data_IF_212229191437
#
_entry.id   IF_212229191437
#
_cell.length_a   1.000
_cell.length_b   1.000
_cell.length_c   1.000
_cell.angle_alpha   90.00
_cell.angle_beta   90.00
_cell.angle_gamma   90.00
#
_symmetry.space_group_name_H-M   'P 1'
#
loop_
_entity.id
_entity.type
_entity.pdbx_description
1 polymer ?
#
# COMPACT_ATOMS: atom_id res chain seq x y z
N UNK A 1 -8.48 -4.32 -22.67
CA UNK A 1 -8.30 -5.10 -21.36
C UNK A 1 -8.01 -4.27 -19.97
N UNK A 2 -7.89 -4.13 -18.82
CA UNK A 2 -7.37 -4.18 -17.77
C UNK A 2 -6.04 -3.17 -17.83
N UNK A 3 -5.66 -2.73 -16.82
CA UNK A 3 -4.17 -2.10 -16.44
C UNK A 3 -3.75 -3.64 -16.16
N UNK A 4 -2.28 -3.74 -16.76
CA UNK A 4 -1.02 -4.74 -16.10
C UNK A 4 -0.20 -4.69 -15.97
N UNK A 5 0.02 -4.71 -14.55
CA UNK A 5 0.96 -4.08 -14.00
C UNK A 5 2.43 -5.52 -13.50
N UNK A 6 3.38 -5.76 -13.92
CA UNK A 6 3.91 -6.70 -13.31
C UNK A 6 5.49 -6.53 -12.08
N UNK A 7 5.36 -6.71 -11.55
CA UNK A 7 6.11 -6.67 -9.97
C UNK A 7 7.77 -7.40 -10.89
N UNK A 8 8.86 -7.12 -9.99
CA UNK A 8 10.19 -7.95 -9.90
C UNK A 8 11.05 -7.07 -8.84
N UNK A 9 11.38 -8.15 -8.30
CA UNK A 9 12.45 -7.70 -7.64
C UNK A 9 13.73 -6.96 -7.25
N UNK A 10 14.36 -6.28 -6.79
CA UNK A 10 15.32 -5.27 -7.51
C UNK A 10 16.34 -5.92 -8.07
N UNK A 11 16.73 -7.01 -7.38
CA UNK A 11 18.11 -8.25 -7.87
C UNK A 11 17.73 -8.52 -9.44
N UNK A 12 16.35 -8.85 -10.25
CA UNK A 12 16.46 -9.21 -10.99
C UNK A 12 15.89 -8.37 -12.20
N UNK A 13 15.93 -7.33 -11.63
CA UNK A 13 15.09 -6.20 -12.58
C UNK A 13 15.89 -5.50 -13.91
N UNK A 14 17.00 -5.71 -13.47
CA UNK A 14 17.97 -5.63 -14.95
C UNK A 14 17.55 -6.49 -16.03
N UNK A 15 17.74 -7.58 -16.17
CA UNK A 15 16.96 -8.71 -16.73
C UNK A 15 15.80 -9.15 -17.30
N UNK A 16 14.85 -8.58 -16.23
CA UNK A 16 13.67 -9.42 -16.35
C UNK A 16 12.68 -7.92 -17.19
N UNK A 17 13.30 -6.43 -16.76
CA UNK A 17 12.57 -4.97 -16.96
C UNK A 17 12.14 -4.99 -18.70
N UNK A 18 13.55 -5.34 -19.48
CA UNK A 18 13.67 -5.47 -21.13
C UNK A 18 11.77 -6.64 -21.57
N UNK A 19 11.80 -8.00 -21.15
CA UNK A 19 10.88 -9.06 -20.82
C UNK A 19 9.96 -8.97 -20.71
N UNK A 20 9.22 -7.44 -19.56
CA UNK A 20 7.71 -7.40 -19.06
C UNK A 20 7.68 -6.26 -20.11
N UNK A 21 8.35 -5.46 -20.36
CA UNK A 21 8.50 -4.77 -21.63
C UNK A 21 7.20 -5.20 -23.22
N UNK A 22 8.50 -6.20 -23.42
CA UNK A 22 8.00 -7.30 -24.66
C UNK A 22 6.71 -7.52 -24.64
N UNK A 23 6.44 -8.50 -23.67
CA UNK A 23 5.25 -8.70 -23.22
C UNK A 23 4.09 -8.21 -23.01
N UNK A 24 4.37 -7.03 -23.03
CA UNK A 24 3.10 -5.69 -23.44
C UNK A 24 2.68 -5.27 -22.18
N UNK A 25 3.11 -5.44 -21.09
CA UNK A 25 3.28 -4.86 -19.92
C UNK A 25 2.73 -3.10 -19.45
N UNK A 26 2.01 -2.95 -18.93
CA UNK A 26 1.31 -1.35 -18.90
C UNK A 26 2.47 -1.03 -17.98
N UNK A 27 2.84 -1.53 -17.20
CA UNK A 27 3.75 -0.55 -16.03
C UNK A 27 4.50 -1.65 -14.99
N UNK A 28 5.88 -1.07 -14.80
CA UNK A 28 6.57 -1.73 -14.24
C UNK A 28 7.02 -1.40 -12.68
N UNK A 29 6.44 -2.52 -12.22
CA UNK A 29 6.77 -2.49 -10.83
C UNK A 29 8.19 -3.10 -9.64
N UNK A 30 8.85 -2.30 -9.60
CA UNK A 30 10.45 -2.48 -9.14
C UNK A 30 10.03 -2.53 -7.13
N UNK A 31 9.65 -3.92 -6.35
CA UNK A 31 9.16 -3.86 -5.39
C UNK A 31 10.38 -4.60 -4.54
N UNK A 32 10.33 -4.04 -3.18
CA UNK A 32 11.78 -4.07 -2.09
C UNK A 32 10.91 -4.21 -0.63
N UNK A 33 11.59 -4.93 -0.09
CA UNK A 33 10.83 -4.73 1.74
C UNK A 33 11.18 -3.38 2.42
N UNK A 34 12.27 -3.05 1.90
CA UNK A 34 13.04 -1.40 2.02
C UNK A 34 13.87 -1.09 0.53
N UNK A 35 13.05 -0.11 0.29
CA UNK A 35 14.41 0.70 -1.44
C UNK A 35 14.85 1.99 -0.91
N UNK A 36 16.11 2.34 -0.66
CA UNK A 36 16.56 3.61 -1.18
C UNK A 36 16.96 3.43 -2.82
N UNK A 37 17.08 4.86 -3.00
CA UNK A 37 17.66 5.46 -4.32
C UNK A 37 19.12 4.79 -4.54
N UNK A 38 19.76 4.95 -3.40
CA UNK A 38 21.06 4.26 -3.57
C UNK A 38 20.93 2.65 -3.23
N UNK A 39 20.94 1.66 -4.64
CA UNK A 39 20.85 0.30 -4.39
C UNK A 39 22.45 0.19 -4.12
N UNK A 40 22.89 -0.57 -3.05
CA UNK A 40 24.51 -1.16 -2.71
C UNK A 40 23.68 -2.48 -2.89
N UNK A 41 24.85 -2.86 -3.66
CA UNK A 41 24.87 -4.65 -4.35
C UNK A 41 26.34 -4.74 -4.52
N UNK A 42 26.54 -6.18 -4.37
CA UNK A 42 27.66 -6.97 -5.42
C UNK A 42 28.09 -6.53 -6.81
N UNK A 43 26.88 -6.14 -7.59
CA UNK A 43 27.10 -5.59 -8.86
C UNK A 43 27.96 -4.38 -8.89
N UNK A 44 29.08 -4.12 -9.72
CA UNK A 44 29.80 -3.32 -9.90
C UNK A 44 29.11 -1.73 -10.13
N UNK A 45 27.89 -1.60 -10.82
CA UNK A 45 27.13 -0.41 -10.88
C UNK A 45 26.00 -0.33 -10.37
N UNK A 46 25.57 -1.68 -9.78
CA UNK A 46 24.35 -1.92 -8.61
C UNK A 46 22.82 -1.59 -10.11
N UNK A 47 21.55 -1.59 -9.46
CA UNK A 47 20.34 -0.71 -9.93
C UNK A 47 20.28 0.47 -10.18
N UNK A 48 20.14 1.18 -11.19
CA UNK A 48 20.08 2.74 -10.65
C UNK A 48 18.92 2.84 -11.61
N UNK A 49 17.97 3.76 -10.58
CA UNK A 49 16.43 3.83 -11.31
C UNK A 49 16.17 5.05 -12.30
N UNK A 50 17.01 5.85 -12.47
CA UNK A 50 17.40 6.81 -13.35
C UNK A 50 17.83 6.16 -14.67
N UNK A 51 18.69 5.41 -14.83
CA UNK A 51 19.24 4.50 -15.94
C UNK A 51 17.82 3.92 -16.24
N UNK A 52 16.98 3.13 -15.32
CA UNK A 52 15.77 2.23 -15.66
C UNK A 52 14.98 3.35 -16.20
N UNK A 53 14.56 4.01 -15.39
CA UNK A 53 13.45 5.12 -16.06
C UNK A 53 13.77 5.78 -17.35
N UNK A 54 14.60 5.83 -17.76
CA UNK A 54 15.47 6.43 -19.21
C UNK A 54 15.40 5.35 -20.06
N UNK A 55 15.53 3.90 -19.66
CA UNK A 55 15.72 3.27 -20.63
C UNK A 55 14.12 2.54 -21.20
N UNK A 56 13.10 2.26 -20.39
CA UNK A 56 12.33 1.67 -20.30
C UNK A 56 10.71 2.68 -20.88
N UNK A 57 9.98 2.61 -21.41
CA UNK A 57 8.72 3.14 -22.28
C UNK A 57 7.82 3.36 -21.33
N UNK A 58 7.23 2.04 -20.67
CA UNK A 58 6.71 2.22 -19.78
C UNK A 58 6.74 2.75 -18.25
N UNK A 59 5.84 3.49 -17.43
CA UNK A 59 6.04 3.97 -16.37
C UNK A 59 6.87 3.14 -15.08
N UNK A 60 7.69 3.49 -14.62
CA UNK A 60 8.29 2.31 -13.81
C UNK A 60 7.88 2.79 -11.94
N UNK A 61 6.96 1.67 -11.68
CA UNK A 61 6.78 2.45 -9.98
C UNK A 61 7.64 1.55 -8.89
N UNK A 62 8.02 2.10 -7.98
CA UNK A 62 9.15 1.88 -6.83
C UNK A 62 8.79 1.97 -6.13
N UNK A 63 8.80 0.91 -4.88
CA UNK A 63 8.42 0.29 -3.69
C UNK A 63 9.05 -0.41 -2.82
N UNK A 64 9.35 -0.58 -1.08
CA UNK A 64 8.81 0.09 -0.91
C UNK A 64 9.53 1.47 0.16
N UNK A 65 9.03 2.20 0.20
CA UNK A 65 9.38 3.12 1.21
C UNK A 65 9.00 3.82 2.56
N UNK A 66 9.07 4.25 3.12
CA UNK A 66 8.31 4.85 4.42
C UNK A 66 9.16 6.21 5.22
N UNK A 67 9.82 6.69 4.82
CA UNK A 67 10.27 8.10 5.29
C UNK A 67 10.43 8.90 4.49
N UNK A 68 10.22 10.02 4.36
CA UNK A 68 10.21 11.47 3.90
C UNK A 68 11.42 11.59 2.88
N UNK A 69 12.80 11.46 3.01
CA UNK A 69 13.50 11.63 2.96
C UNK A 69 14.24 10.57 1.83
N UNK A 70 13.96 9.26 2.18
CA UNK A 70 13.83 7.83 1.02
C UNK A 70 12.55 8.27 0.02
N UNK A 71 11.54 8.66 0.51
CA UNK A 71 10.77 9.07 -0.64
C UNK A 71 11.06 10.38 -1.51
N UNK A 72 11.25 11.35 -1.28
CA UNK A 72 12.42 12.45 -2.18
C UNK A 72 13.29 11.77 -2.90
N UNK A 73 14.14 11.13 -2.29
CA UNK A 73 15.17 10.45 -3.52
C UNK A 73 14.92 9.78 -4.03
N UNK A 74 13.79 8.88 -3.77
CA UNK A 74 13.36 7.57 -5.18
C UNK A 74 12.69 8.80 -6.09
N UNK A 75 11.55 9.99 -6.01
CA UNK A 75 11.03 10.56 -6.48
C UNK A 75 11.83 11.52 -7.31
N UNK A 76 13.03 12.08 -7.03
CA UNK A 76 14.03 12.40 -7.32
C UNK A 76 14.74 11.55 -9.24
N UNK A 77 14.40 10.96 -8.65
CA UNK A 77 15.13 9.48 -9.65
C UNK A 77 14.36 9.32 -11.18
N UNK A 78 12.98 9.93 -11.16
CA UNK A 78 12.70 9.94 -12.07
C UNK A 78 10.98 8.99 -12.63
N UNK A 79 11.10 8.26 -11.18
CA UNK A 79 9.74 6.85 -11.01
C UNK A 79 8.52 7.35 -11.10
N UNK A 80 7.81 6.79 -12.22
CA UNK A 80 6.40 7.23 -12.08
C UNK A 80 5.56 7.19 -11.36
N UNK A 81 5.50 6.14 -9.71
CA UNK A 81 5.05 6.05 -8.78
C UNK A 81 6.03 5.74 -7.56
N UNK A 82 5.47 6.00 -6.44
CA UNK A 82 5.94 5.31 -5.03
C UNK A 82 5.08 4.63 -4.34
N UNK A 83 5.61 3.32 -3.71
CA UNK A 83 4.81 2.64 -2.96
C UNK A 83 5.39 2.85 -1.82
N UNK A 84 4.33 2.94 -0.31
CA UNK A 84 4.93 3.40 0.63
C UNK A 84 4.50 2.11 1.62
N UNK A 85 5.31 1.44 2.57
CA UNK A 85 5.32 1.06 3.61
C UNK A 85 5.74 -0.14 3.74
N UNK A 86 6.33 -0.89 5.08
CA UNK A 86 7.10 -1.70 5.58
C UNK A 86 6.33 -2.40 6.77
N UNK A 87 6.11 -3.38 6.46
CA UNK A 87 5.96 -4.19 7.88
C UNK A 87 4.43 -4.06 7.89
N UNK A 88 3.63 -3.59 7.79
CA UNK A 88 2.09 -3.58 8.23
C UNK A 88 1.17 -4.59 7.36
N UNK A 89 1.66 -5.09 6.74
CA UNK A 89 0.60 -6.58 5.98
C UNK A 89 0.58 -7.49 6.69
N UNK A 90 -0.39 -8.20 6.57
CA UNK A 90 -1.34 -9.51 7.26
C UNK A 90 -0.27 -10.43 6.66
N UNK A 91 0.43 -11.02 5.77
CA UNK A 91 1.17 -11.68 5.99
C UNK A 91 2.82 -11.71 6.19
N UNK A 92 2.99 -10.19 6.69
CA UNK A 92 4.36 -10.03 6.30
C UNK A 92 5.30 -10.13 8.36
N UNK A 93 6.02 -10.47 8.47
CA UNK A 93 6.34 -10.86 9.75
C UNK A 93 7.71 -9.81 9.78
N UNK A 94 8.31 -9.23 8.85
CA UNK A 94 9.27 -8.50 8.93
C UNK A 94 9.81 -7.22 10.48
N UNK A 95 8.22 -6.68 10.94
CA UNK A 95 8.38 -6.41 12.28
C UNK A 95 8.77 -6.93 13.19
N UNK A 96 8.36 -8.53 13.55
CA UNK A 96 8.67 -9.06 14.76
C UNK A 96 10.35 -10.08 14.15
N UNK A 97 10.41 -10.16 12.73
CA UNK A 97 11.96 -11.05 12.43
C UNK A 97 13.27 -9.92 12.71
N UNK A 98 12.59 -9.12 12.24
CA UNK A 98 14.01 -8.21 11.73
C UNK A 98 13.94 -6.88 12.69
N UNK A 99 12.45 -6.90 13.40
CA UNK A 99 12.72 -5.28 14.28
C UNK A 99 12.40 -3.91 13.39
N UNK A 100 12.19 -3.82 12.30
CA UNK A 100 12.09 -2.97 11.25
C UNK A 100 10.55 -2.54 10.99
N UNK A 101 9.98 -1.69 10.84
CA UNK A 101 8.45 -1.51 10.01
C UNK A 101 8.42 0.07 11.07
N UNK A 102 7.40 0.52 10.01
CA UNK A 102 6.84 2.07 10.69
C UNK A 102 5.35 2.03 10.27
N UNK A 103 4.42 2.87 11.38
CA UNK A 103 2.81 2.99 11.74
C UNK A 103 2.73 3.58 10.35
N UNK A 104 1.55 2.65 9.41
CA UNK A 104 1.26 2.98 8.18
C UNK A 104 1.16 4.10 8.10
N UNK A 105 -0.10 4.49 8.53
CA UNK A 105 -0.39 6.58 7.95
C UNK A 105 0.31 6.98 8.39
N UNK A 106 1.17 6.98 9.86
CA UNK A 106 2.68 7.88 10.09
C UNK A 106 3.53 7.61 8.54
N UNK A 107 3.50 6.89 7.56
CA UNK A 107 4.97 6.76 6.63
C UNK A 107 3.69 7.52 5.54
N UNK A 108 2.46 7.22 5.46
CA UNK A 108 1.98 7.80 4.46
C UNK A 108 2.28 8.97 4.64
N UNK A 109 1.92 9.84 5.36
CA UNK A 109 1.87 11.57 6.15
C UNK A 109 3.26 12.08 5.36
N UNK A 110 4.47 11.45 6.04
CA UNK A 110 5.38 11.43 5.69
C UNK A 110 5.84 11.87 4.16
N UNK A 111 5.81 10.59 3.55
CA UNK A 111 5.58 10.38 2.18
C UNK A 111 4.98 11.51 0.92
N UNK A 112 3.36 11.72 1.50
CA UNK A 112 2.66 12.75 1.12
C UNK A 112 3.88 14.21 1.24
N UNK A 113 4.02 14.27 2.34
CA UNK A 113 5.10 16.01 2.01
C UNK A 113 6.26 15.82 1.37
N UNK A 114 7.15 14.79 1.27
CA UNK A 114 7.87 14.74 0.48
C UNK A 114 7.80 14.60 -1.16
N UNK A 115 6.63 14.26 -1.54
CA UNK A 115 5.79 13.92 -2.96
C UNK A 115 5.07 15.77 -2.82
N UNK A 116 4.55 16.37 -2.21
CA UNK A 116 4.31 17.84 -2.22
C UNK A 116 5.62 18.88 -2.16
N UNK A 117 6.65 18.65 -1.62
CA UNK A 117 7.77 18.99 -1.51
C UNK A 117 8.51 19.42 -3.09
N UNK A 118 8.48 17.72 -3.46
CA UNK A 118 9.27 17.60 -5.10
C UNK A 118 8.33 18.34 -5.89
N UNK A 119 6.85 18.13 -5.97
CA UNK A 119 5.99 19.40 -6.43
C UNK A 119 6.46 20.52 -6.67
N UNK A 120 5.96 21.57 -5.27
CA UNK A 120 6.31 22.68 -5.51
C UNK A 120 7.67 22.90 -5.74
N UNK A 121 8.76 22.35 -6.06
CA UNK A 121 10.26 22.54 -6.22
C UNK A 121 10.16 22.47 -8.37
N UNK A 122 9.33 21.42 -8.57
CA UNK A 122 9.38 20.95 -10.03
C UNK A 122 7.76 21.13 -10.81
N UNK A 123 6.55 20.93 -10.16
CA UNK A 123 5.69 21.28 -10.90
C UNK A 123 5.58 19.34 -11.18
N UNK A 124 6.20 19.08 -11.07
CA UNK A 124 5.64 17.43 -11.66
C UNK A 124 5.07 16.66 -10.01
N UNK A 125 4.11 16.24 -10.46
CA UNK A 125 3.27 14.98 -9.20
C UNK A 125 3.65 13.84 -9.33
N UNK A 126 3.96 13.07 -8.41
CA UNK A 126 4.05 12.36 -8.49
C UNK A 126 3.61 11.06 -7.44
N UNK A 127 2.34 10.18 -8.04
CA UNK A 127 1.66 9.74 -7.15
C UNK A 127 2.37 8.71 -6.00
N UNK A 128 1.86 8.34 -5.06
CA UNK A 128 2.10 7.75 -3.94
C UNK A 128 1.23 7.00 -3.56
N UNK A 129 1.38 5.13 -3.07
CA UNK A 129 0.51 4.38 -3.31
C UNK A 129 1.09 3.77 -1.75
N UNK A 130 -0.45 4.13 -1.11
CA UNK A 130 -0.33 3.16 0.33
C UNK A 130 -0.29 1.59 0.04
N UNK A 131 0.53 1.05 0.28
CA UNK A 131 0.99 -0.65 0.58
C UNK A 131 0.84 -1.66 1.82
N UNK A 132 -0.62 -2.03 2.04
CA UNK A 132 -0.66 -3.02 3.54
C UNK A 132 -1.03 -2.37 4.51
N UNK A 133 -1.63 -3.15 5.22
CA UNK A 133 -1.88 -2.91 6.35
C UNK A 133 -3.87 -2.61 6.54
N UNK A 134 -4.58 -2.76 5.82
CA UNK A 134 -6.04 -2.91 5.49
C UNK A 134 -6.68 -4.27 5.31
N UNK A 135 -7.76 -4.13 6.37
CA UNK A 135 -8.77 -4.76 6.13
C UNK A 135 -9.93 -4.49 6.28
N UNK A 136 -10.53 -3.20 6.13
CA UNK A 136 -11.50 -2.53 6.50
C UNK A 136 -11.61 -0.92 5.67
N UNK A 137 -12.98 -0.72 5.42
CA UNK A 137 -13.04 0.80 4.50
C UNK A 137 -12.35 1.75 5.15
N UNK A 138 -13.16 2.06 6.09
CA UNK A 138 -11.95 2.80 7.21
C UNK A 138 -10.80 3.08 7.20
N UNK A 139 -9.94 2.11 6.91
CA UNK A 139 -8.41 1.85 7.08
C UNK A 139 -8.12 2.39 5.24
N UNK A 140 -8.83 2.18 4.19
CA UNK A 140 -8.72 2.94 3.08
C UNK A 140 -8.97 4.14 3.30
N UNK A 141 -10.43 4.31 3.45
CA UNK A 141 -10.18 6.30 4.21
C UNK A 141 -9.03 6.96 4.53
N UNK A 142 -8.57 6.16 5.55
CA UNK A 142 -7.67 7.11 6.53
C UNK A 142 -5.81 7.12 5.69
N UNK A 143 -5.94 6.03 4.94
CA UNK A 143 -4.97 6.17 3.41
C UNK A 143 -4.80 7.47 2.87
N UNK A 144 -6.44 7.52 1.92
CA UNK A 144 -6.41 8.72 0.95
C UNK A 144 -6.09 9.94 1.87
N UNK A 145 -6.90 10.20 2.93
CA UNK A 145 -6.64 11.28 3.73
C UNK A 145 -5.49 12.14 4.14
N UNK A 146 -4.27 10.93 4.53
CA UNK A 146 -3.29 11.18 4.77
C UNK A 146 -2.75 11.09 3.78
N UNK A 147 -2.78 11.55 2.20
CA UNK A 147 -2.08 11.72 1.04
C UNK A 147 -1.79 10.82 0.08
N UNK A 148 -2.75 9.61 0.02
CA UNK A 148 -2.39 8.29 -0.62
C UNK A 148 -3.39 8.83 -2.50
N UNK A 149 -2.75 8.67 -3.22
CA UNK A 149 -3.24 8.37 -4.60
C UNK A 149 -4.08 7.26 -4.69
N UNK A 150 -3.64 6.47 -4.47
CA UNK A 150 -4.22 5.06 -4.26
C UNK A 150 -3.52 3.87 -3.41
N UNK A 151 -4.20 2.81 -3.08
CA UNK A 151 -3.90 1.90 -2.01
C UNK A 151 -3.65 0.69 -3.13
N UNK A 152 -2.64 -0.45 -2.11
CA UNK A 152 -2.41 -1.81 -2.62
C UNK A 152 -3.09 -2.62 -1.61
N UNK A 153 -3.76 -3.31 -2.37
CA UNK A 153 -4.29 -4.32 -1.35
C UNK A 153 -4.52 -6.03 -1.30
N UNK A 154 -3.42 -6.78 -0.46
CA UNK A 154 -3.24 -8.36 -0.83
C UNK A 154 -4.29 -8.75 -0.53
N UNK A 155 -4.43 -9.50 1.32
CA UNK A 155 -5.33 -10.35 1.83
C UNK A 155 -6.82 -9.99 1.46
N UNK A 156 -7.37 -8.58 1.21
CA UNK A 156 -8.34 -8.42 1.17
C UNK A 156 -8.95 -9.00 -0.36
N UNK A 157 -8.30 -8.76 -1.25
CA UNK A 157 -8.45 -9.40 -2.32
C UNK A 157 -7.68 -10.93 -2.28
N UNK A 158 -7.23 -11.94 -2.19
CA UNK A 158 -7.20 -13.26 -1.32
C UNK A 158 -8.48 -13.86 -0.95
N UNK A 159 -9.11 -12.83 -0.70
CA UNK A 159 -10.57 -13.46 -0.25
C UNK A 159 -11.61 -13.47 -1.09
N UNK A 160 -11.41 -13.08 -2.20
CA UNK A 160 -12.30 -12.92 -3.29
C UNK A 160 -12.30 -14.40 -4.01
N UNK A 161 -13.78 -14.97 -4.36
CA UNK A 161 -13.61 -16.22 -5.03
C UNK A 161 -12.52 -16.71 -6.06
N UNK A 162 -12.60 -15.62 -7.26
CA UNK A 162 -11.52 -15.49 -8.18
C UNK A 162 -9.81 -15.90 -7.65
N UNK A 163 -9.80 -15.45 -6.34
CA UNK A 163 -8.50 -15.38 -6.25
C UNK A 163 -7.68 -16.38 -6.30
N UNK A 164 -5.90 -17.20 -6.85
CA UNK A 164 -5.76 -18.05 -7.57
C UNK A 164 -5.16 -18.93 -6.00
N UNK A 165 -5.31 -18.05 -4.48
CA UNK A 165 -4.85 -18.35 -3.97
C UNK A 165 -5.57 -19.05 -2.79
N UNK A 166 -6.99 -19.58 -3.48
CA UNK A 166 -8.46 -19.95 -3.25
C UNK A 166 -8.18 -19.88 -1.16
N UNK A 167 -8.14 -18.34 -0.71
CA UNK A 167 -8.83 -18.37 0.47
C UNK A 167 -7.29 -18.36 1.22
N UNK A 168 -6.14 -18.54 0.54
CA UNK A 168 -4.96 -18.52 1.39
C UNK A 168 -3.99 -17.06 0.78
N UNK A 169 -3.57 -16.50 1.68
CA UNK A 169 -2.83 -14.97 1.32
C UNK A 169 -0.73 -15.51 1.99
N UNK A 170 0.04 -14.74 0.93
CA UNK A 170 1.30 -15.25 1.25
C UNK A 170 1.87 -13.71 0.78
N UNK A 171 3.08 -13.14 1.81
CA UNK A 171 3.74 -12.21 0.80
C UNK A 171 4.74 -12.49 0.33
N UNK A 172 5.44 -11.93 -0.26
CA UNK A 172 6.51 -11.99 -1.76
C UNK A 172 7.98 -12.37 -0.43
N UNK A 173 8.39 -11.89 0.73
CA UNK A 173 9.17 -11.82 1.27
C UNK A 173 8.79 -13.68 2.16
N UNK A 174 7.82 -14.40 1.88
CA UNK A 174 7.61 -15.43 2.54
C UNK A 174 8.81 -16.79 2.09
N UNK A 175 9.42 -16.88 0.72
CA UNK A 175 9.84 -18.32 -0.02
C UNK A 175 11.38 -17.98 0.01
N UNK A 176 11.93 -16.97 1.03
CA UNK A 176 13.30 -16.34 1.18
C UNK A 176 14.29 -17.42 1.78
N UNK A 177 15.14 -18.09 0.95
CA UNK A 177 15.60 -19.37 1.30
C UNK A 177 16.31 -19.43 2.97
N UNK A 178 17.48 -18.06 2.68
CA UNK A 178 17.79 -17.93 4.14
C UNK A 178 17.09 -17.06 5.53
N UNK A 179 16.13 -16.84 4.56
CA UNK A 179 15.44 -15.99 6.39
C UNK A 179 14.05 -15.43 5.42
N UNK A 180 12.82 -16.40 5.48
CA UNK A 180 11.62 -16.28 5.62
C UNK A 180 11.06 -14.69 5.85
N UNK A 181 10.58 -13.59 5.59
CA UNK A 181 9.83 -12.80 6.19
C UNK A 181 8.41 -12.47 6.11
N UNK A 182 7.67 -13.67 5.75
CA UNK A 182 6.78 -13.37 5.36
C UNK A 182 6.33 -15.45 5.73
N UNK A 183 4.55 -15.40 6.29
CA UNK A 183 4.01 -16.45 6.69
C UNK A 183 2.62 -16.07 5.65
N UNK A 184 2.59 -17.66 5.52
CA UNK A 184 1.15 -18.47 4.53
C UNK A 184 0.14 -18.07 5.31
N UNK A 185 -0.95 -17.03 5.42
CA UNK A 185 -2.20 -17.25 6.19
C UNK A 185 -3.54 -18.04 5.97
N UNK A 186 -4.76 -18.40 6.05
CA UNK A 186 -5.54 -18.55 5.84
C UNK A 186 -6.74 -17.19 5.90
N UNK A 187 -7.24 -16.72 4.87
CA UNK A 187 -7.75 -15.73 4.67
C UNK A 187 -9.36 -15.93 4.81
N UNK A 188 -9.78 -17.25 4.33
CA UNK A 188 -11.23 -17.16 3.75
C UNK A 188 -11.58 -16.71 2.09
N UNK A 189 -12.35 -17.28 1.77
CA UNK A 189 -12.93 -16.27 1.03
C UNK A 189 -14.47 -16.10 0.87
N UNK A 190 -14.82 -14.54 1.29
CA UNK A 190 -16.24 -14.07 1.68
C UNK A 190 -16.86 -13.21 0.62
N UNK A 191 -16.66 -13.58 -0.79
CA UNK A 191 -17.73 -12.91 -1.86
C UNK A 191 -16.77 -12.79 -3.69
N UNK A 192 -17.35 -12.34 -4.01
CA UNK A 192 -16.58 -12.03 -5.45
C UNK A 192 -15.70 -10.47 -5.53
N UNK A 193 -14.61 -10.56 -6.83
CA UNK A 193 -14.15 -9.64 -6.72
C UNK A 193 -15.45 -8.12 -6.30
N UNK A 194 -16.38 -8.30 -7.54
CA UNK A 194 -17.02 -7.17 -7.38
C UNK A 194 -17.81 -6.89 -5.99
N UNK A 195 -17.95 -8.04 -5.25
CA UNK A 195 -19.14 -7.69 -3.82
C UNK A 195 -17.57 -7.10 -3.02
N UNK A 196 -16.46 -7.34 -2.62
CA UNK A 196 -15.61 -7.02 -2.26
C UNK A 196 -15.48 -5.43 -2.59
N UNK A 197 -15.32 -4.62 -3.76
CA UNK A 197 -15.29 -3.46 -3.60
C UNK A 197 -16.03 -2.93 -3.94
N UNK A 198 -17.21 -3.18 -4.64
CA UNK A 198 -18.72 -2.11 -5.02
C UNK A 198 -19.95 -2.77 -4.32
N UNK A 199 -19.53 -3.66 -3.28
CA UNK A 199 -21.19 -4.56 -3.18
C UNK A 199 -21.90 -5.16 -4.02
N UNK A 200 -23.36 -5.04 -3.40
CA UNK A 200 -23.62 -4.81 -2.23
C UNK A 200 -22.84 -5.94 -0.92
N UNK A 201 -22.78 -5.35 0.30
CA UNK A 201 -22.13 -6.24 1.54
C UNK A 201 -23.04 -7.04 1.61
N UNK A 202 -22.84 -8.32 1.98
CA UNK A 202 -23.26 -9.42 2.81
C UNK A 202 -23.00 -9.52 4.38
N UNK A 203 -21.81 -8.86 4.32
CA UNK A 203 -21.46 -8.87 5.79
C UNK A 203 -21.13 -7.25 6.89
N UNK A 204 -21.29 -7.00 7.81
CA UNK A 204 -21.33 -5.95 8.54
C UNK A 204 -19.91 -5.37 9.48
N UNK A 205 -19.01 -5.92 9.08
CA UNK A 205 -17.46 -5.44 9.63
C UNK A 205 -16.98 -4.47 8.84
N UNK A 206 -17.28 -4.35 7.43
CA UNK A 206 -16.69 -3.44 6.88
C UNK A 206 -15.25 -4.18 6.11
N UNK A 207 -15.68 -5.00 5.62
CA UNK A 207 -14.78 -6.11 4.91
C UNK A 207 -15.18 -5.73 2.98
N UNK A 208 -16.24 -5.81 3.07
CA UNK A 208 -16.55 -5.44 1.45
C UNK A 208 -17.45 -4.43 1.40
N UNK A 209 -17.96 -3.71 -0.27
CA UNK A 209 -18.18 -2.86 -0.66
C UNK A 209 -17.07 -1.44 0.09
N UNK A 210 -15.71 -1.66 -0.24
CA UNK A 210 -14.92 -0.50 0.17
C UNK A 210 -14.89 0.35 -0.91
N UNK A 211 -15.14 0.15 -1.90
CA UNK A 211 -15.21 2.11 -2.67
C UNK A 211 -16.46 2.66 -2.09
N UNK A 212 -17.74 1.70 -1.93
CA UNK A 212 -19.00 2.88 -1.29
C UNK A 212 -18.80 3.02 0.11
N UNK A 213 -17.75 2.51 0.83
CA UNK A 213 -17.13 3.01 2.18
C UNK A 213 -16.46 4.10 2.09
N UNK A 214 -15.30 4.38 1.02
CA UNK A 214 -14.73 5.24 0.96
C UNK A 214 -15.67 6.62 0.26
N UNK A 215 -16.85 6.40 -0.54
CA UNK A 215 -17.52 7.10 -1.00
C UNK A 215 -18.51 8.12 -0.21
N UNK A 216 -18.57 6.96 0.81
CA UNK A 216 -19.42 7.72 2.06
C UNK A 216 -18.40 8.49 2.90
N UNK A 217 -17.45 7.84 3.25
CA UNK A 217 -16.24 9.01 3.88
C UNK A 217 -16.33 10.31 3.30
N UNK A 218 -15.92 10.23 2.03
CA UNK A 218 -15.68 11.28 1.23
C UNK A 218 -16.75 12.33 1.45
N UNK A 219 -17.62 11.66 1.21
CA UNK A 219 -19.11 12.77 1.08
C UNK A 219 -19.74 13.44 3.04
N UNK A 220 -19.17 12.40 3.92
CA UNK A 220 -18.92 12.98 5.89
C UNK A 220 -18.41 13.79 5.49
N UNK A 221 -16.77 13.60 5.11
CA UNK A 221 -15.52 14.79 5.28
C UNK A 221 -16.09 16.10 4.03
N UNK A 222 -16.89 16.03 3.57
CA UNK A 222 -17.28 17.10 2.32
C UNK A 222 -16.14 17.30 1.26
N UNK A 223 -15.76 15.91 0.70
CA UNK A 223 -15.00 15.93 -0.03
C UNK A 223 -15.60 14.93 -1.08
N UNK A 224 -15.08 16.08 -2.51
CA UNK A 224 -15.68 15.59 -3.92
C UNK A 224 -14.92 14.36 -4.56
N UNK A 225 -13.67 14.41 -4.58
CA UNK A 225 -12.79 13.80 -4.80
C UNK A 225 -11.76 13.61 -4.18
N UNK A 226 -10.44 12.53 -4.39
CA UNK A 226 -8.98 12.16 -3.74
C UNK A 226 -8.70 12.91 -3.45
N UNK A 227 -8.33 14.10 -4.04
CA UNK A 227 -7.46 15.62 -3.88
C UNK A 227 -7.96 17.05 -2.50
N UNK A 228 -9.37 16.69 -3.13
CA UNK A 228 -9.96 17.03 -1.62
C UNK A 228 -10.09 16.55 -0.34
N UNK A 229 -10.17 14.97 -0.08
CA UNK A 229 -9.52 14.51 0.93
C UNK A 229 -8.20 14.39 1.24
N UNK A 230 -7.16 14.76 0.24
CA UNK A 230 -6.28 15.15 1.56
C UNK A 230 -6.03 16.02 1.90
N UNK A 231 -7.35 17.26 2.25
CA UNK A 231 -6.93 18.37 3.00
C UNK A 231 -7.70 18.31 4.14
N UNK A 232 -8.47 17.14 4.13
CA UNK A 232 -9.31 16.45 5.05
C UNK A 232 -8.60 16.55 6.86
N UNK A 233 -9.17 17.19 7.75
CA UNK A 233 -8.48 17.09 8.93
C UNK A 233 -8.50 15.95 9.80
N UNK A 234 -7.24 15.20 10.18
CA UNK A 234 -6.92 14.10 10.92
C UNK A 234 -6.62 14.09 12.32
N UNK A 235 -7.31 13.31 13.38
CA UNK A 235 -7.14 13.67 14.71
C UNK A 235 -6.51 12.15 14.78
N UNK A 236 -5.36 12.64 15.43
CA UNK A 236 -4.96 10.96 16.49
C UNK A 236 -5.86 11.04 17.62
N UNK A 237 -6.54 10.37 17.81
CA UNK A 237 -7.25 9.75 18.98
C UNK A 237 -6.68 8.37 19.44
N UNK A 238 -5.92 8.27 20.29
CA UNK A 238 -5.94 6.84 20.55
C UNK A 238 -6.81 5.66 21.31
N UNK A 239 -7.36 6.75 22.31
CA UNK A 239 -8.76 6.45 22.73
C UNK A 239 -9.91 6.10 21.88
N UNK A 240 -9.94 6.47 20.85
CA UNK A 240 -11.21 6.67 20.14
C UNK A 240 -12.08 5.60 20.27
N UNK A 241 -11.48 4.04 20.16
CA UNK A 241 -12.10 2.57 20.00
C UNK A 241 -12.87 2.10 21.76
N UNK A 242 -12.27 2.82 22.39
CA UNK A 242 -12.39 2.69 23.80
C UNK A 242 -13.60 3.67 24.76
N UNK A 243 -13.18 5.07 24.26
CA UNK A 243 -14.13 6.06 25.42
C UNK A 243 -15.54 5.83 24.87
N UNK A 244 -15.81 6.51 26.02
CA UNK A 244 -17.23 6.00 25.98
C UNK A 244 -17.40 4.69 26.25
N UNK A 245 -17.41 3.62 25.53
CA UNK A 245 -17.79 2.30 25.60
C UNK A 245 -17.42 1.38 26.56
N UNK A 246 -15.84 1.74 27.37
CA UNK A 246 -15.56 1.24 28.55
C UNK A 246 -16.49 1.69 29.69
N UNK A 247 -16.98 2.81 29.75
CA UNK A 247 -18.34 3.56 30.41
C UNK A 247 -19.53 2.81 30.40
N UNK A 248 -19.88 2.27 29.34
CA UNK A 248 -20.81 1.98 28.86
C UNK A 248 -21.22 0.14 29.00
N UNK A 249 -19.66 0.03 28.60
CA UNK A 249 -19.49 -1.40 28.95
C UNK A 249 -19.89 -1.96 31.03
N UNK A 250 -19.17 -0.68 31.80
CA UNK A 250 -19.28 -1.00 33.23
C UNK A 250 -20.38 -0.50 33.75
N UNK A 251 -21.48 0.11 33.25
CA UNK A 251 -22.73 0.63 33.34
C UNK A 251 -23.73 -0.32 33.42
N UNK A 252 -23.32 -1.41 31.86
CA UNK A 252 -24.19 -2.46 31.64
C UNK A 252 -23.86 -3.52 32.49
N UNK A 253 -22.79 -3.53 33.29
CA UNK A 253 -22.81 -4.16 34.58
C UNK A 253 -22.96 -4.45 35.78
N UNK A 254 -23.77 -3.42 36.05
CA UNK A 254 -24.12 -3.12 37.39
C UNK A 254 -25.74 -3.20 37.49
N UNK A 255 -25.95 -4.10 36.41
CA UNK A 255 -27.50 -4.52 36.12
C UNK A 255 -27.77 -6.00 36.60
N UNK A 256 -26.70 -6.82 37.26
CA UNK A 256 -27.36 -8.36 37.77
C UNK A 256 -27.06 -7.70 38.64
#
# INVERSE_FOLDING_TARGET
GAVCAVSVAPANTKWLAPVVEEAGADILVVASTVTSARHISKSTRGLIFEDLCASMRIPVVVGNCVSYSACLALIRTGVAAVLIGVGPGAACTSRSVLGIGVPQITATIDCAAARDTYYEETGRYVPIITDGGFHRGGEISKAIAAGADGVMLGSIFAQAKGAPGRGYHWGMANPHPALPRGTRIKVGTTGTLEQILYGPSSLTDGTQNLVGALQNTMGLCGAANISEMHNAEMVIAPSIITEGKVWQFAQGQVKK
#
